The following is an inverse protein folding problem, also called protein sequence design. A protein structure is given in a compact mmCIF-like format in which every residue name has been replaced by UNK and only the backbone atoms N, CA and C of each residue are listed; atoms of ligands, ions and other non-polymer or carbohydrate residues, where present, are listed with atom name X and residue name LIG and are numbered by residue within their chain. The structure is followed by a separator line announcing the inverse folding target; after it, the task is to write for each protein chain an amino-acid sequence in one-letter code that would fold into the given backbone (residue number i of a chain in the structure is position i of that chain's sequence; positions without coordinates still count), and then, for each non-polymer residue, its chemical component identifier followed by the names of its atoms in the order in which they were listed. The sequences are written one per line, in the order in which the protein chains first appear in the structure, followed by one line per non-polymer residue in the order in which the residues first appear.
data_IF_430412940778
#
_entry.id   IF_430412940778
#
_cell.length_a   1.000
_cell.length_b   1.000
_cell.length_c   1.000
_cell.angle_alpha   90.00
_cell.angle_beta   90.00
_cell.angle_gamma   90.00
#
_symmetry.space_group_name_H-M   'P 1'
#
loop_
_entity.id
_entity.type
_entity.pdbx_description
1 polymer ?
#
# COMPACT_ATOMS: atom_id res chain seq x y z
N UNK A 1 25.95 -52.55 3.02
CA UNK A 1 25.98 -52.02 1.91
C UNK A 1 24.76 -51.44 1.81
N UNK A 2 24.52 -50.12 1.25
CA UNK A 2 23.73 -49.64 0.41
C UNK A 2 22.08 -49.16 0.94
N UNK A 3 21.54 -48.12 0.97
CA UNK A 3 20.43 -47.36 0.29
C UNK A 3 20.33 -45.83 1.08
N UNK A 4 21.43 -44.91 0.92
CA UNK A 4 21.17 -43.87 -0.33
C UNK A 4 19.92 -43.86 -0.85
N UNK A 5 19.79 -42.46 -0.59
CA UNK A 5 18.88 -41.59 -1.29
C UNK A 5 16.96 -41.41 -1.02
N UNK A 6 16.80 -40.18 -0.19
CA UNK A 6 16.06 -40.27 -0.47
C UNK A 6 15.99 -38.46 -0.26
N UNK A 7 16.40 -38.01 -1.79
CA UNK A 7 16.85 -36.78 -2.15
C UNK A 7 15.14 -35.99 -2.38
N UNK A 8 15.67 -34.45 -2.49
CA UNK A 8 13.89 -33.79 -2.91
C UNK A 8 12.65 -33.71 -1.88
N UNK A 9 12.92 -32.42 -1.38
CA UNK A 9 12.12 -31.64 -1.30
C UNK A 9 11.66 -30.89 -0.32
N UNK A 10 12.72 -29.36 0.15
CA UNK A 10 12.70 -28.44 0.55
C UNK A 10 12.50 -27.22 -0.33
N UNK A 11 11.72 -26.32 -0.43
CA UNK A 11 11.74 -24.95 -0.36
C UNK A 11 12.03 -24.11 -1.33
N UNK A 12 11.39 -24.67 -2.91
CA UNK A 12 11.31 -23.29 -3.81
C UNK A 12 9.89 -22.46 -3.30
N UNK A 13 10.05 -21.56 -2.16
CA UNK A 13 9.04 -20.62 -2.06
C UNK A 13 10.17 -19.24 -1.01
N UNK A 14 10.01 -18.35 -1.39
CA UNK A 14 9.52 -17.41 -2.21
C UNK A 14 10.21 -16.26 -2.69
N UNK A 15 9.87 -15.54 -3.56
CA UNK A 15 10.05 -13.75 -4.10
C UNK A 15 9.25 -13.70 -3.16
N UNK A 16 9.71 -13.31 -2.00
CA UNK A 16 9.02 -11.85 -1.36
C UNK A 16 9.83 -10.75 -1.78
N UNK A 17 8.69 -9.73 -2.38
CA UNK A 17 9.08 -8.55 -2.68
C UNK A 17 9.66 -7.52 -1.09
N UNK A 18 11.31 -7.37 -1.98
CA UNK A 18 12.38 -6.90 -0.81
C UNK A 18 12.00 -5.89 -0.08
N UNK A 19 10.80 -5.12 -0.28
CA UNK A 19 10.77 -3.60 0.01
C UNK A 19 10.37 -3.91 1.03
N UNK A 20 9.51 -4.79 1.59
CA UNK A 20 8.72 -4.87 3.15
C UNK A 20 9.56 -5.42 4.08
N UNK A 21 10.54 -5.90 3.64
CA UNK A 21 11.87 -6.45 4.69
C UNK A 21 12.69 -5.50 4.93
N UNK A 22 12.50 -3.98 4.42
CA UNK A 22 13.01 -2.51 5.21
C UNK A 22 12.20 -2.05 6.55
N UNK A 23 11.15 -2.37 6.40
CA UNK A 23 10.45 -2.17 7.66
C UNK A 23 9.47 -3.75 8.21
N UNK A 24 10.25 -4.55 8.78
CA UNK A 24 10.33 -5.57 9.70
C UNK A 24 8.90 -5.52 10.85
N UNK A 25 9.21 -4.32 11.71
CA UNK A 25 7.51 -3.89 12.48
C UNK A 25 6.66 -3.68 11.79
N UNK A 26 6.56 -3.01 10.37
CA UNK A 26 5.35 -2.56 9.85
C UNK A 26 4.10 -3.50 9.51
N UNK A 27 3.04 -3.28 10.17
CA UNK A 27 2.00 -3.81 10.07
C UNK A 27 0.83 -3.20 9.59
N UNK A 28 1.01 -2.07 8.65
CA UNK A 28 0.44 -1.69 7.76
C UNK A 28 -0.20 -2.32 6.48
N UNK A 29 -1.19 -2.41 5.95
CA UNK A 29 -0.91 -3.11 4.89
C UNK A 29 -1.83 -2.43 3.53
N UNK A 30 -1.05 -2.16 2.45
CA UNK A 30 -2.03 -2.27 1.17
C UNK A 30 -2.70 -3.30 0.34
N UNK A 31 -3.88 -3.37 0.06
CA UNK A 31 -4.55 -4.67 -0.17
C UNK A 31 -5.63 -4.09 -1.86
N UNK A 32 -5.79 -4.71 -2.57
CA UNK A 32 -6.59 -4.94 -3.84
C UNK A 32 -8.18 -5.87 -3.68
N UNK A 33 -8.79 -4.98 -3.81
CA UNK A 33 -10.43 -5.49 -4.17
C UNK A 33 -10.61 -5.41 -5.15
N UNK A 34 -11.36 -5.93 -5.97
CA UNK A 34 -11.51 -5.50 -7.63
C UNK A 34 -10.81 -4.01 -8.16
N UNK A 35 -11.54 -3.21 -7.94
CA UNK A 35 -11.26 -2.05 -8.47
C UNK A 35 -10.92 -0.74 -7.39
N UNK A 36 -11.20 -1.63 -6.20
CA UNK A 36 -10.68 -0.55 -4.95
C UNK A 36 -9.52 -0.88 -4.00
N UNK A 37 -8.81 -0.26 -3.54
CA UNK A 37 -7.63 -0.59 -2.75
C UNK A 37 -7.80 0.05 -1.77
N UNK A 38 -7.35 -0.58 -0.99
CA UNK A 38 -7.54 -0.67 0.84
C UNK A 38 -5.90 -0.22 1.84
N UNK A 39 -6.40 0.69 2.17
CA UNK A 39 -5.44 0.87 2.98
C UNK A 39 -5.40 0.35 4.74
N UNK A 40 -4.68 -0.64 5.30
CA UNK A 40 -4.94 -0.87 6.51
C UNK A 40 -4.21 -0.63 7.48
N UNK A 41 -4.65 -0.36 8.60
CA UNK A 41 -3.47 0.06 9.89
C UNK A 41 -4.07 -0.64 11.33
N UNK A 42 -3.45 -1.53 11.51
CA UNK A 42 -3.95 -2.72 12.58
C UNK A 42 -3.37 -2.36 13.69
N UNK A 43 -1.91 -1.11 13.08
CA UNK A 43 -0.68 -0.82 14.11
C UNK A 43 -1.41 -0.14 15.34
N UNK A 44 -0.82 0.30 16.52
CA UNK A 44 -1.34 0.84 16.92
C UNK A 44 -1.07 2.70 17.25
N UNK A 45 -0.47 3.19 16.17
CA UNK A 45 -0.69 4.85 15.72
C UNK A 45 -1.33 5.21 14.64
N UNK A 46 -1.56 5.85 14.36
CA UNK A 46 -2.34 6.43 13.16
C UNK A 46 -0.97 6.53 11.85
N UNK A 47 -1.65 6.47 10.82
CA UNK A 47 -0.77 6.55 9.30
C UNK A 47 -1.10 7.89 9.12
N UNK A 48 -0.37 9.05 9.41
CA UNK A 48 -0.61 10.19 8.74
C UNK A 48 0.36 10.14 7.53
N UNK A 49 -0.27 12.02 6.89
CA UNK A 49 0.95 12.60 6.11
C UNK A 49 1.97 13.00 6.65
N UNK A 50 2.99 13.67 5.42
CA UNK A 50 4.68 13.90 5.33
C UNK A 50 4.33 15.42 7.04
N UNK A 51 5.06 15.23 7.91
CA UNK A 51 5.37 15.98 8.93
C UNK A 51 5.78 17.84 8.25
N UNK A 52 6.69 17.26 7.44
CA UNK A 52 6.93 18.79 6.90
C UNK A 52 6.55 19.39 5.90
N UNK A 53 5.02 19.05 5.67
CA UNK A 53 4.33 19.62 4.30
C UNK A 53 2.89 19.98 5.36
N UNK A 54 2.90 19.35 6.25
CA UNK A 54 1.47 19.35 6.81
C UNK A 54 0.54 19.04 5.70
N UNK A 55 0.62 18.01 5.68
CA UNK A 55 -0.64 17.00 4.97
C UNK A 55 -1.05 16.17 5.98
N UNK A 56 -2.70 16.22 6.16
CA UNK A 56 -3.02 15.40 6.98
C UNK A 56 -3.14 13.93 7.02
N UNK A 57 -2.92 12.97 5.82
CA UNK A 57 -2.91 11.91 5.40
C UNK A 57 -1.92 11.10 4.29
N UNK A 58 -1.75 10.34 4.05
CA UNK A 58 -0.38 9.66 3.04
C UNK A 58 -1.31 9.96 1.88
N UNK A 59 0.20 9.25 1.23
CA UNK A 59 -0.37 9.80 -0.53
C UNK A 59 -0.35 8.13 -1.10
N UNK A 60 -1.70 7.70 -1.28
CA UNK A 60 -1.34 6.60 -2.29
C UNK A 60 -1.32 6.93 -3.65
N UNK A 61 -0.47 6.34 -4.18
CA UNK A 61 -0.03 6.14 -6.19
C UNK A 61 -0.69 5.29 -6.41
N UNK A 62 -1.74 5.29 -7.74
CA UNK A 62 -2.26 4.14 -8.34
C UNK A 62 -1.70 4.40 -9.81
N UNK A 63 -1.12 3.40 -10.15
CA UNK A 63 -0.69 3.37 -12.07
C UNK A 63 -1.49 2.46 -12.09
N UNK A 64 -2.37 2.82 -13.82
CA UNK A 64 -3.47 2.31 -14.41
C UNK A 64 -3.86 3.09 -15.65
N UNK A 65 -4.58 2.29 -16.32
CA UNK A 65 -5.28 2.56 -17.52
C UNK A 65 -7.05 2.79 -17.59
N UNK A 66 -7.30 3.84 -17.89
CA UNK A 66 -9.17 3.89 -17.86
C UNK A 66 -9.12 3.70 -16.92
N UNK A 67 -8.42 4.63 -15.49
CA UNK A 67 -9.35 4.42 -14.28
C UNK A 67 -9.94 5.77 -13.91
N UNK A 68 -11.76 5.51 -13.62
CA UNK A 68 -11.81 6.54 -13.09
C UNK A 68 -12.37 6.66 -11.80
N UNK A 69 -11.98 7.40 -10.80
CA UNK A 69 -12.62 6.82 -9.35
C UNK A 69 -14.53 7.46 -8.87
N UNK A 70 -14.45 7.10 -8.32
CA UNK A 70 -15.92 7.57 -7.85
C UNK A 70 -15.53 8.53 -6.93
N UNK A 71 -16.98 8.86 -6.83
CA UNK A 71 -17.64 10.45 -6.10
C UNK A 71 -16.60 10.43 -4.67
N UNK A 72 -16.24 9.21 -3.92
CA UNK A 72 -15.47 9.57 -2.60
C UNK A 72 -14.14 10.05 -3.04
N UNK A 73 -13.33 8.95 -3.98
CA UNK A 73 -12.50 9.34 -4.37
C UNK A 73 -11.45 10.24 -5.14
N UNK A 74 -12.76 10.74 -5.91
CA UNK A 74 -12.38 12.12 -6.50
C UNK A 74 -11.96 13.28 -5.92
N UNK A 75 -12.44 13.11 -4.47
CA UNK A 75 -12.30 14.18 -3.45
C UNK A 75 -10.88 14.54 -2.68
N UNK A 76 -10.22 13.20 -3.27
CA UNK A 76 -8.90 12.68 -2.86
C UNK A 76 -7.63 12.56 -3.36
N UNK A 77 -7.92 11.94 -4.96
CA UNK A 77 -7.18 11.71 -6.15
C UNK A 77 -7.53 12.80 -7.16
N UNK A 78 -6.10 13.25 -7.36
CA UNK A 78 -5.73 13.91 -8.76
C UNK A 78 -4.62 13.03 -9.87
N UNK A 79 -5.24 12.94 -11.35
CA UNK A 79 -4.97 12.79 -12.24
C UNK A 79 -3.50 13.73 -12.05
N UNK A 80 -1.59 12.66 -11.65
CA UNK A 80 -0.91 13.03 -12.30
C UNK A 80 -0.56 12.92 -13.33
N UNK A 81 -0.44 11.75 -14.18
CA UNK A 81 -0.31 11.79 -15.69
C UNK A 81 -1.36 10.65 -16.34
N UNK A 82 -1.41 10.65 -17.62
CA UNK A 82 -2.24 9.62 -18.21
C UNK A 82 -2.88 8.64 -17.64
N UNK A 83 -1.49 7.68 -17.45
CA UNK A 83 -2.17 6.26 -16.92
C UNK A 83 -1.66 6.53 -14.89
N UNK A 84 -1.34 7.70 -13.95
CA UNK A 84 -1.22 7.62 -13.02
C UNK A 84 -1.93 8.65 -11.87
N UNK A 85 -2.74 8.26 -10.82
CA UNK A 85 -3.29 8.70 -10.13
C UNK A 85 -2.66 9.33 -8.85
N UNK A 86 -2.38 9.89 -7.98
CA UNK A 86 -2.54 9.96 -6.34
C UNK A 86 -2.82 10.82 -5.84
N UNK A 87 -3.56 9.96 -4.81
CA UNK A 87 -4.62 10.03 -3.99
C UNK A 87 -3.90 10.64 -2.53
N UNK A 88 -4.54 11.73 -1.98
CA UNK A 88 -4.30 12.49 -0.75
C UNK A 88 -5.34 11.69 0.35
N UNK A 89 -4.86 10.11 0.18
CA UNK A 89 -5.78 9.80 1.35
C UNK A 89 -6.08 10.57 3.20
N UNK A 90 -6.71 10.79 4.03
CA UNK A 90 -6.86 11.23 4.87
C UNK A 90 -5.92 10.11 5.93
N UNK A 91 -6.16 10.72 7.36
CA UNK A 91 -5.32 9.89 8.43
C UNK A 91 -6.19 8.95 8.58
N UNK A 92 -4.98 7.69 8.51
CA UNK A 92 -5.69 6.35 8.54
C UNK A 92 -5.25 6.05 10.01
N UNK A 93 -6.34 6.40 11.15
CA UNK A 93 -6.27 5.80 12.55
C UNK A 93 -6.04 4.55 12.98
N UNK A 94 -5.50 4.66 14.07
CA UNK A 94 -5.06 2.84 14.87
C UNK A 94 -6.64 2.10 14.76
N UNK A 95 -6.23 0.74 14.05
CA UNK A 95 -7.37 -0.34 13.60
C UNK A 95 -8.32 0.35 12.85
N UNK A 96 -8.35 1.17 11.84
CA UNK A 96 -9.20 1.49 11.06
C UNK A 96 -8.25 1.24 9.56
N UNK A 97 -9.53 1.38 8.49
CA UNK A 97 -9.10 1.52 7.22
C UNK A 97 -9.30 2.45 6.43
N UNK A 98 -8.82 2.56 5.27
CA UNK A 98 -9.48 3.75 3.93
C UNK A 98 -9.79 2.99 2.45
N UNK A 99 -11.01 2.94 1.99
CA UNK A 99 -10.88 2.69 0.43
C UNK A 99 -10.47 3.70 -0.41
N UNK A 100 -10.26 3.67 -1.06
CA UNK A 100 -10.01 4.28 -2.59
C UNK A 100 -10.20 3.72 -3.59
N UNK A 101 -11.64 3.76 -4.38
CA UNK A 101 -12.33 3.16 -5.14
C UNK A 101 -12.73 3.64 -6.92
N UNK A 102 -12.04 3.04 -7.59
CA UNK A 102 -12.63 2.91 -9.03
C UNK A 102 -13.70 2.29 -9.62
N UNK A 103 -14.11 3.31 -10.78
CA UNK A 103 -15.42 2.59 -11.31
C UNK A 103 -15.45 1.71 -12.69
N UNK A 104 -14.19 2.31 -13.24
CA UNK A 104 -13.47 1.82 -14.36
C UNK A 104 -11.86 1.50 -14.98
N UNK A 105 -11.39 0.95 -15.92
CA UNK A 105 -10.17 0.54 -15.92
C UNK A 105 -9.56 -0.20 -15.30
N UNK A 106 -8.00 -0.69 -15.12
CA UNK A 106 -7.04 -1.40 -15.02
C UNK A 106 -6.25 -0.84 -13.89
N UNK A 107 -6.01 -1.46 -12.69
CA UNK A 107 -5.42 -1.32 -11.82
C UNK A 107 -4.12 -2.05 -12.06
N UNK A 108 -2.64 -1.39 -12.10
CA UNK A 108 -1.31 -2.44 -12.70
C UNK A 108 -0.72 -2.08 -11.22
N UNK A 109 -0.21 -1.17 -10.90
CA UNK A 109 0.31 -1.21 -9.32
C UNK A 109 -0.36 -0.19 -8.58
N UNK A 110 0.09 -0.17 -7.16
CA UNK A 110 -0.52 0.86 -6.42
C UNK A 110 0.48 1.04 -5.17
N UNK A 111 1.20 2.08 -4.80
CA UNK A 111 1.98 2.69 -3.55
C UNK A 111 1.35 2.96 -2.43
N UNK A 112 1.25 2.93 -1.39
CA UNK A 112 1.12 4.31 -0.18
C UNK A 112 2.54 4.86 0.05
N UNK A 113 2.18 5.90 0.58
CA UNK A 113 3.57 6.48 1.34
C UNK A 113 2.71 7.13 2.75
N UNK A 114 3.08 6.60 3.79
CA UNK A 114 2.41 7.34 4.98
C UNK A 114 3.64 8.03 6.27
N UNK A 115 3.43 8.32 7.27
CA UNK A 115 4.29 8.44 8.66
C UNK A 115 3.59 7.82 9.83
N UNK A 116 4.39 8.12 11.15
CA UNK A 116 4.19 7.45 12.06
C UNK A 116 5.02 8.65 13.22
N UNK A 117 4.21 8.99 13.63
CA UNK A 117 4.80 9.63 14.86
C UNK A 117 6.06 9.50 15.87
N UNK A 118 5.49 7.42 16.09
CA UNK A 118 7.17 7.19 16.71
C UNK A 118 8.29 6.92 15.52
N UNK A 119 8.45 6.97 14.26
CA UNK A 119 9.33 7.19 13.25
C UNK A 119 9.90 7.92 12.49
N UNK A 120 9.45 9.58 13.19
CA UNK A 120 9.77 10.49 13.01
C UNK A 120 9.31 11.08 11.49
N UNK A 121 10.44 11.52 10.69
CA UNK A 121 10.85 11.81 9.33
C UNK A 121 10.75 10.35 8.42
N UNK A 122 10.99 9.13 9.00
CA UNK A 122 10.78 7.87 8.14
C UNK A 122 9.39 7.12 7.52
N UNK A 123 9.44 7.32 5.93
CA UNK A 123 7.93 7.00 5.99
C UNK A 123 8.04 5.57 6.05
N UNK A 124 6.82 5.33 6.29
CA UNK A 124 6.05 3.69 5.88
C UNK A 124 5.37 3.68 4.34
N UNK A 125 6.07 2.82 3.42
CA UNK A 125 5.73 2.89 2.61
C UNK A 125 5.16 1.28 2.12
N UNK A 126 3.95 1.62 1.65
CA UNK A 126 3.05 -0.05 1.40
C UNK A 126 2.90 -0.12 -0.14
N UNK A 127 3.39 -1.15 -0.56
CA UNK A 127 3.29 -1.76 -1.58
C UNK A 127 2.31 -2.40 -2.12
N UNK A 128 1.49 -2.50 -2.97
CA UNK A 128 0.55 -3.32 -3.69
C UNK A 128 1.15 -4.80 -3.46
N UNK A 129 0.31 -6.00 -3.11
CA UNK A 129 0.90 -7.28 -3.08
C UNK A 129 0.07 -8.40 -4.30
#
# INVERSE_FOLDING_TARGET
MKRLLLLCALTMTACAPIAQLAQPDESARLTQDGLSLLVSNPGPESLTGDPSRNIPGGVLTVDGLGLTPDDQAKQWCMLNSSARWDCFVPEVKAGERVLVTFTSGVINDAMFTGYRASRGAVPVVLMLK
#
